data_IF_367449829639
#
_entry.id   IF_367449829639
#
_cell.length_a   1.000
_cell.length_b   1.000
_cell.length_c   1.000
_cell.angle_alpha   90.00
_cell.angle_beta   90.00
_cell.angle_gamma   90.00
#
_symmetry.space_group_name_H-M   'P 1'
#
loop_
_entity.id
_entity.type
_entity.pdbx_description
1 polymer ?
#
# COMPACT_ATOMS: atom_id res chain seq x y z
N UNK A 1 -3.10 -5.44 -15.40
CA UNK A 1 -2.95 -4.60 -13.58
C UNK A 1 -3.93 -5.32 -12.86
N UNK A 2 -5.22 -5.46 -13.06
CA UNK A 2 -6.06 -5.65 -12.16
C UNK A 2 -6.38 -7.05 -11.87
N UNK A 3 -5.93 -7.93 -12.71
CA UNK A 3 -6.19 -9.14 -12.14
C UNK A 3 -4.86 -10.17 -11.38
N UNK A 4 -3.64 -9.53 -11.97
CA UNK A 4 -3.02 -9.27 -11.05
C UNK A 4 -2.58 -8.76 -9.27
N UNK A 5 -3.72 -8.16 -9.05
CA UNK A 5 -3.83 -7.38 -7.98
C UNK A 5 -4.58 -8.68 -7.14
N UNK A 6 -5.38 -8.90 -7.74
CA UNK A 6 -6.18 -10.25 -7.33
C UNK A 6 -6.03 -11.09 -7.10
N UNK A 7 -5.20 -11.96 -7.81
CA UNK A 7 -4.58 -12.76 -8.01
C UNK A 7 -3.74 -13.06 -6.56
N UNK A 8 -2.72 -11.77 -5.96
CA UNK A 8 -1.69 -11.36 -5.23
C UNK A 8 -2.68 -11.31 -3.91
N UNK A 9 -3.84 -10.93 -3.71
CA UNK A 9 -4.87 -10.56 -2.50
C UNK A 9 -5.15 -12.29 -1.88
N UNK A 10 -5.39 -12.90 -3.16
CA UNK A 10 -5.62 -14.41 -2.69
C UNK A 10 -4.57 -15.79 -2.38
N UNK A 11 -3.20 -15.37 -2.92
CA UNK A 11 -1.86 -15.54 -2.48
C UNK A 11 -1.85 -15.49 -0.86
N UNK A 12 -1.67 -13.81 -0.72
CA UNK A 12 -1.79 -13.45 0.94
C UNK A 12 -2.56 -13.59 1.51
N UNK A 13 -3.85 -13.99 1.43
CA UNK A 13 -5.15 -15.03 2.44
C UNK A 13 -4.83 -16.73 2.49
N UNK A 14 -4.07 -17.06 1.63
CA UNK A 14 -3.80 -18.51 1.65
C UNK A 14 -2.60 -19.06 2.11
N UNK A 15 -1.32 -18.05 2.48
CA UNK A 15 -0.26 -18.64 2.79
C UNK A 15 0.57 -17.61 3.43
N UNK A 16 -0.55 -16.34 3.88
CA UNK A 16 0.03 -15.89 5.41
C UNK A 16 -1.16 -15.44 6.16
N UNK A 17 -0.56 -15.05 7.75
CA UNK A 17 -1.37 -14.91 8.79
C UNK A 17 -1.77 -13.07 8.28
N UNK A 18 -2.66 -12.67 8.92
CA UNK A 18 -3.52 -11.33 8.84
C UNK A 18 -1.75 -10.43 9.71
N UNK A 19 -1.80 -10.72 10.59
CA UNK A 19 -0.03 -9.78 11.45
C UNK A 19 0.76 -10.07 10.21
N UNK A 20 1.38 -11.34 9.50
CA UNK A 20 2.16 -11.61 8.83
C UNK A 20 3.00 -10.09 8.20
N UNK A 21 4.33 -9.61 8.36
CA UNK A 21 4.64 -8.65 7.66
C UNK A 21 5.70 -9.69 5.78
N UNK A 22 5.25 -8.82 5.37
CA UNK A 22 5.11 -8.88 3.63
C UNK A 22 6.62 -8.76 3.22
N UNK A 23 7.56 -9.33 2.74
CA UNK A 23 8.42 -8.51 2.04
C UNK A 23 8.96 -9.03 0.63
N UNK A 24 9.04 -8.07 -0.21
CA UNK A 24 8.98 -8.22 -1.77
C UNK A 24 10.18 -7.61 -1.76
N UNK A 25 11.08 -8.72 -3.02
CA UNK A 25 12.11 -7.89 -3.78
C UNK A 25 12.12 -7.18 -5.02
N UNK A 26 12.12 -6.04 -5.10
CA UNK A 26 12.15 -6.10 -7.25
C UNK A 26 10.82 -5.05 -7.16
N UNK A 27 10.21 -4.21 -6.15
CA UNK A 27 8.64 -4.13 -6.10
C UNK A 27 8.17 -3.35 -7.84
N UNK A 28 9.00 -3.33 -8.36
CA UNK A 28 8.45 -2.48 -9.88
C UNK A 28 7.31 -1.36 -9.34
N UNK A 29 5.98 -1.76 -10.39
CA UNK A 29 5.17 -0.76 -10.31
C UNK A 29 3.75 -1.48 -8.81
N UNK A 30 4.65 -2.76 -8.17
CA UNK A 30 4.15 -3.71 -6.88
C UNK A 30 2.53 -4.06 -7.02
N UNK A 31 1.76 -4.90 -7.94
CA UNK A 31 1.21 -5.83 -7.55
C UNK A 31 0.50 -5.64 -5.87
N UNK A 32 1.50 -6.56 -5.72
CA UNK A 32 1.74 -7.27 -4.04
C UNK A 32 1.74 -5.92 -3.28
N UNK A 33 2.19 -4.97 -3.19
CA UNK A 33 2.08 -3.86 -2.28
C UNK A 33 0.67 -3.22 -2.28
N UNK A 34 0.23 -3.43 -3.35
CA UNK A 34 -1.43 -2.71 -3.57
C UNK A 34 -2.03 -4.13 -2.98
N UNK A 35 -2.23 -4.94 -2.99
CA UNK A 35 -2.88 -6.44 -2.73
C UNK A 35 -2.39 -6.50 -0.76
N UNK A 36 -1.19 -5.66 -0.49
CA UNK A 36 -0.96 -5.85 1.07
C UNK A 36 -2.05 -4.40 1.31
N UNK A 37 -1.92 -3.30 0.60
CA UNK A 37 -2.79 -2.28 1.11
C UNK A 37 -4.21 -2.61 0.96
N UNK A 38 -4.88 -3.52 0.40
CA UNK A 38 -6.19 -3.68 0.10
C UNK A 38 -6.15 -4.53 1.11
N UNK A 39 -5.68 -5.60 1.55
CA UNK A 39 -6.04 -6.20 2.61
C UNK A 39 -5.33 -6.18 3.95
N UNK A 40 -4.78 -4.77 4.57
CA UNK A 40 -4.49 -4.34 5.25
C UNK A 40 -3.18 -4.41 6.21
N UNK A 41 -2.50 -5.67 5.50
CA UNK A 41 -1.06 -6.11 5.72
C UNK A 41 -0.06 -5.18 5.67
N UNK A 42 1.02 -5.45 6.53
CA UNK A 42 2.06 -4.95 6.95
C UNK A 42 3.35 -5.00 5.40
N UNK A 43 3.38 -4.57 4.53
CA UNK A 43 4.58 -5.04 3.74
C UNK A 43 5.70 -4.21 3.72
N UNK A 44 7.02 -4.58 3.59
CA UNK A 44 8.11 -3.92 3.38
C UNK A 44 8.54 -4.49 1.73
N UNK A 45 8.62 -3.29 0.64
CA UNK A 45 8.98 -3.70 -0.13
C UNK A 45 10.44 -2.79 -0.56
N UNK A 46 11.13 -3.61 -1.35
CA UNK A 46 12.63 -2.78 -2.10
C UNK A 46 12.19 -3.27 -3.16
N UNK A 47 13.73 -2.16 -3.99
CA UNK A 47 13.89 -2.14 -5.43
C UNK A 47 15.46 -1.48 -5.61
N UNK A 48 16.05 -2.20 -6.49
CA UNK A 48 17.00 -1.53 -6.90
C UNK A 48 17.35 -0.10 -7.49
N UNK A 49 16.35 0.28 -8.30
CA UNK A 49 16.07 1.06 -9.06
C UNK A 49 15.65 2.66 -8.30
N UNK A 50 15.94 3.46 -7.89
CA UNK A 50 15.61 4.53 -6.92
C UNK A 50 14.62 5.68 -7.81
N UNK A 51 14.11 4.86 -9.21
CA UNK A 51 13.48 6.09 -9.91
C UNK A 51 11.95 5.55 -9.74
N UNK A 52 11.82 3.86 -9.51
CA UNK A 52 10.96 3.26 -9.26
C UNK A 52 10.26 3.45 -7.76
N UNK A 53 11.29 3.33 -7.05
CA UNK A 53 11.02 3.30 -5.51
C UNK A 53 10.30 4.68 -5.08
N UNK A 54 10.85 6.14 -5.73
CA UNK A 54 10.05 7.61 -6.17
C UNK A 54 8.75 7.42 -6.72
N UNK A 55 8.52 6.24 -7.61
CA UNK A 55 7.44 6.41 -8.34
C UNK A 55 5.93 5.49 -7.10
N UNK A 56 6.68 4.85 -6.75
CA UNK A 56 5.41 4.03 -5.63
C UNK A 56 5.33 5.28 -4.50
N UNK A 57 6.42 5.80 -3.97
CA UNK A 57 6.08 6.50 -3.10
C UNK A 57 5.29 7.81 -3.15
N UNK A 58 5.69 8.12 -4.87
CA UNK A 58 4.59 9.42 -4.80
C UNK A 58 2.95 8.43 -5.00
N UNK A 59 2.97 7.34 -5.63
CA UNK A 59 1.43 6.83 -6.43
C UNK A 59 0.98 6.81 -4.45
N UNK A 60 1.92 6.20 -3.58
CA UNK A 60 1.27 5.88 -2.28
C UNK A 60 0.71 7.28 -1.82
N UNK A 61 1.55 8.44 -1.44
CA UNK A 61 1.50 9.65 -1.14
C UNK A 61 -0.03 9.77 -2.01
N UNK A 62 -0.16 9.95 -3.25
CA UNK A 62 -1.37 10.91 -3.85
C UNK A 62 -2.51 10.15 -3.45
N UNK A 63 -2.48 8.37 -3.48
CA UNK A 63 -3.57 7.89 -3.20
C UNK A 63 -4.14 7.81 -1.68
N UNK A 64 -3.52 8.31 -0.62
CA UNK A 64 -3.35 8.69 0.73
C UNK A 64 -4.14 10.10 0.26
N UNK A 65 -3.52 11.44 -0.03
CA UNK A 65 -4.25 12.68 -0.09
C UNK A 65 -5.54 12.19 -0.56
N UNK A 66 -5.24 11.43 -1.63
CA UNK A 66 -7.23 11.67 -2.29
C UNK A 66 -7.98 10.67 -1.42
N UNK A 67 -7.44 9.67 -0.84
CA UNK A 67 -8.44 8.98 0.50
C UNK A 67 -8.40 9.95 2.08
N UNK A 68 -7.73 10.84 2.10
CA UNK A 68 -8.12 11.51 2.96
C UNK A 68 -8.40 12.99 2.53
N UNK A 69 -8.64 13.22 1.10
CA UNK A 69 -9.89 14.64 1.17
C UNK A 69 -10.81 14.83 1.53
N UNK A 70 -10.95 15.98 2.18
CA UNK A 70 -11.90 16.21 3.60
C UNK A 70 -11.95 15.75 4.44
N UNK A 71 -11.13 15.16 4.54
CA UNK A 71 -10.29 15.33 6.38
C UNK A 71 -9.11 16.19 6.86
N UNK A 72 -9.37 16.59 8.00
CA UNK A 72 -8.58 17.52 8.22
C UNK A 72 -7.53 17.13 9.69
N UNK A 73 -6.57 16.63 9.67
CA UNK A 73 -5.78 16.11 10.63
C UNK A 73 -5.37 17.05 11.88
N UNK A 74 -6.07 16.75 13.31
CA UNK A 74 -5.53 17.84 14.52
C UNK A 74 -4.51 16.70 15.19
N UNK A 75 -3.35 17.58 15.74
CA UNK A 75 -2.71 16.93 16.16
C UNK A 75 -2.79 16.04 17.10
N UNK A 76 -1.51 14.85 17.25
CA UNK A 76 -1.47 13.65 17.79
C UNK A 76 -2.59 12.38 17.22
N UNK A 77 -2.52 12.52 15.80
CA UNK A 77 -3.02 11.35 15.13
C UNK A 77 -4.60 11.82 14.83
N UNK A 78 -4.75 12.62 15.16
CA UNK A 78 -6.59 12.85 15.10
C UNK A 78 -7.02 13.09 13.99
N UNK A 79 -8.14 12.19 13.06
CA UNK A 79 -8.48 13.14 11.80
C UNK A 79 -9.88 13.23 11.89
N UNK A 80 -10.53 14.26 11.63
CA UNK A 80 -11.90 14.68 11.26
C UNK A 80 -12.28 14.92 10.03
N UNK A 81 -13.83 14.08 9.37
CA UNK A 81 -14.17 15.07 8.56
C UNK A 81 -14.61 16.31 8.29
N UNK A 82 -14.03 17.17 7.50
CA UNK A 82 -14.45 18.54 6.71
C UNK A 82 -16.20 18.27 6.29
N UNK A 83 -16.80 19.35 7.28
CA UNK A 83 -18.34 19.74 6.86
C UNK A 83 -18.49 20.26 5.53
#
# INVERSE_FOLDING_TARGET
>A
MEQSRAFMEAVLALFFSEDALVLEMGCGTSPVLKACQATWRACFSFDSNAGVVNLVVRTLVEAMRTATKGFSWRGKGSMRMMK
#
